data_IF_938332182487
#
_entry.id   IF_938332182487
#
_cell.length_a   1.000
_cell.length_b   1.000
_cell.length_c   1.000
_cell.angle_alpha   90.00
_cell.angle_beta   90.00
_cell.angle_gamma   90.00
#
_symmetry.space_group_name_H-M   'P 1'
#
loop_
_entity.id
_entity.type
_entity.pdbx_description
1 polymer ?
#
# COMPACT_ATOMS: atom_id res chain seq x y z
N UNK A 1 -3.04 -22.23 -2.94
CA UNK A 1 -2.01 -22.47 -4.27
C UNK A 1 -1.67 -21.72 -5.01
N UNK A 2 -1.79 -20.78 -4.85
CA UNK A 2 -1.40 -19.59 -6.00
C UNK A 2 0.53 -19.01 -5.37
N UNK A 3 1.17 -20.15 -4.85
CA UNK A 3 2.56 -19.85 -3.81
C UNK A 3 2.45 -18.44 -2.87
N UNK A 4 1.66 -18.06 -2.55
CA UNK A 4 1.38 -16.88 -1.74
C UNK A 4 1.30 -16.94 -0.27
N UNK A 5 1.56 -16.66 0.92
CA UNK A 5 1.11 -16.53 2.34
C UNK A 5 0.68 -15.43 2.79
N UNK A 6 -0.54 -15.38 3.03
CA UNK A 6 -1.50 -14.21 3.74
C UNK A 6 -1.31 -14.40 5.56
N UNK A 7 -0.76 -13.82 5.84
CA UNK A 7 -0.59 -13.10 7.09
C UNK A 7 -2.25 -13.02 7.82
N UNK A 8 -3.30 -12.94 9.11
CA UNK A 8 -3.68 -12.58 9.46
C UNK A 8 -4.20 -12.13 10.52
N UNK A 9 -4.41 -10.91 10.59
CA UNK A 9 -5.42 -10.89 12.62
C UNK A 9 -6.88 -10.81 12.06
N UNK A 10 -7.18 -11.88 12.69
CA UNK A 10 -8.76 -12.10 13.64
C UNK A 10 -8.78 -12.56 11.54
N UNK A 11 -9.61 -11.73 11.09
CA UNK A 11 -10.34 -11.90 9.14
C UNK A 11 -9.67 -11.75 8.40
N UNK A 12 -8.88 -10.46 8.66
CA UNK A 12 -8.27 -10.12 8.01
C UNK A 12 -6.86 -9.86 7.22
N UNK A 13 -6.45 -9.92 6.24
CA UNK A 13 -5.25 -9.81 5.57
C UNK A 13 -4.08 -8.77 6.13
N UNK A 14 -3.55 -8.83 6.87
CA UNK A 14 -2.85 -8.02 7.46
C UNK A 14 -1.22 -7.81 6.52
N UNK A 15 -0.38 -9.06 6.02
CA UNK A 15 0.59 -8.99 5.40
C UNK A 15 0.09 -9.89 4.22
N UNK A 16 0.80 -9.64 3.07
CA UNK A 16 0.79 -10.79 2.24
C UNK A 16 2.24 -11.18 1.54
N UNK A 17 2.98 -12.45 1.86
CA UNK A 17 4.53 -12.71 1.34
C UNK A 17 3.63 -12.93 -0.24
N UNK A 18 4.26 -12.64 -1.51
CA UNK A 18 4.19 -12.90 -2.75
C UNK A 18 4.23 -14.17 -3.08
N UNK A 19 4.02 -14.48 -4.53
CA UNK A 19 4.68 -15.38 -5.00
C UNK A 19 5.74 -15.07 -5.24
N UNK A 20 7.46 -15.82 -4.81
CA UNK A 20 8.61 -15.21 -5.19
C UNK A 20 8.89 -15.68 -6.58
N UNK A 21 9.58 -15.09 -7.39
CA UNK A 21 10.11 -15.12 -8.31
C UNK A 21 11.64 -14.66 -8.72
N UNK A 22 12.75 -15.32 -9.62
CA UNK A 22 13.87 -15.05 -9.67
C UNK A 22 13.93 -14.43 -10.88
N UNK A 23 14.67 -13.01 -11.21
CA UNK A 23 15.02 -12.73 -11.87
C UNK A 23 17.10 -12.37 -12.08
N UNK A 24 17.47 -12.53 -13.63
CA UNK A 24 18.94 -12.59 -14.11
C UNK A 24 19.30 -12.03 -13.78
N UNK A 25 20.26 -11.14 -14.29
CA UNK A 25 20.98 -9.67 -14.99
C UNK A 25 20.34 -9.30 -16.31
N UNK A 26 20.02 -10.23 -16.97
CA UNK A 26 19.58 -9.76 -18.03
C UNK A 26 18.18 -9.70 -18.44
N UNK A 27 17.23 -9.97 -17.55
CA UNK A 27 16.14 -9.90 -17.04
C UNK A 27 14.90 -11.02 -17.68
N UNK A 28 16.05 -12.50 -17.57
CA UNK A 28 15.36 -13.69 -17.51
C UNK A 28 14.72 -14.10 -16.37
N UNK A 29 13.07 -14.56 -16.58
CA UNK A 29 12.52 -14.71 -15.42
C UNK A 29 12.00 -15.98 -15.42
N UNK A 30 11.82 -16.80 -13.94
CA UNK A 30 11.54 -18.01 -13.79
C UNK A 30 10.30 -17.60 -11.99
N UNK A 31 9.17 -17.82 -12.56
CA UNK A 31 8.71 -17.98 -11.21
C UNK A 31 8.13 -19.75 -10.43
N UNK A 32 9.31 -20.57 -11.41
CA UNK A 32 9.31 -21.69 -10.41
C UNK A 32 10.17 -21.71 -9.28
N UNK A 33 9.50 -21.33 -8.63
CA UNK A 33 9.84 -21.14 -6.72
C UNK A 33 9.00 -21.61 -5.87
N UNK A 34 9.52 -21.98 -4.97
CA UNK A 34 8.21 -23.04 -3.92
C UNK A 34 7.89 -22.05 -2.78
N UNK A 35 7.36 -21.73 -1.77
CA UNK A 35 7.56 -21.38 -0.73
C UNK A 35 6.53 -22.00 0.38
N UNK A 36 7.64 -22.32 1.62
CA UNK A 36 6.36 -23.68 2.00
C UNK A 36 6.61 -22.91 3.42
N UNK A 37 5.98 -23.08 4.47
CA UNK A 37 5.61 -22.52 5.86
C UNK A 37 6.34 -24.11 7.00
N UNK A 38 7.59 -23.65 7.40
CA UNK A 38 7.96 -25.14 8.03
C UNK A 38 7.51 -24.64 9.18
N UNK A 39 7.37 -23.91 10.23
CA UNK A 39 7.04 -23.54 11.07
C UNK A 39 6.93 -22.51 11.87
N UNK A 40 5.90 -22.20 12.81
CA UNK A 40 4.86 -21.47 13.46
C UNK A 40 4.98 -21.35 14.83
N UNK A 41 5.27 -20.62 15.46
CA UNK A 41 5.13 -20.58 16.58
C UNK A 41 5.46 -19.29 17.84
N UNK A 42 4.26 -18.77 18.23
CA UNK A 42 4.18 -17.29 18.95
C UNK A 42 4.43 -16.56 17.98
N UNK A 43 4.82 -15.31 18.27
CA UNK A 43 5.20 -14.23 16.90
C UNK A 43 6.35 -14.32 16.09
N UNK A 44 6.38 -15.73 15.94
CA UNK A 44 7.59 -16.02 14.57
C UNK A 44 7.20 -17.55 13.68
N UNK A 45 7.53 -17.12 12.61
CA UNK A 45 7.22 -17.95 11.56
C UNK A 45 8.59 -18.01 10.30
N UNK A 46 8.68 -19.09 10.16
CA UNK A 46 9.75 -19.99 9.59
C UNK A 46 9.37 -20.11 7.83
N UNK A 47 9.83 -19.87 7.02
CA UNK A 47 9.43 -19.94 5.76
C UNK A 47 10.84 -20.25 5.12
N UNK A 48 10.21 -21.72 4.22
CA UNK A 48 11.13 -21.84 3.11
C UNK A 48 10.99 -21.63 1.59
N UNK A 49 12.26 -21.12 1.26
CA UNK A 49 11.84 -20.61 -0.17
C UNK A 49 12.81 -21.82 -0.93
N UNK A 50 12.18 -22.63 -1.99
CA UNK A 50 12.83 -23.56 -2.54
C UNK A 50 13.32 -22.64 -4.47
N UNK A 51 14.57 -22.52 -4.53
CA UNK A 51 14.68 -21.87 -5.66
C UNK A 51 14.94 -22.91 -7.39
N UNK A 52 14.24 -22.59 -7.61
CA UNK A 52 14.45 -23.28 -9.31
C UNK A 52 15.66 -23.41 -9.67
N UNK A 53 16.28 -25.07 -9.63
CA UNK A 53 17.50 -25.31 -9.84
C UNK A 53 18.00 -25.54 -11.42
N UNK A 54 17.12 -25.62 -12.30
CA UNK A 54 17.02 -25.68 -13.66
C UNK A 54 17.33 -24.60 -14.04
N UNK A 55 16.39 -23.46 -13.84
CA UNK A 55 16.72 -21.77 -14.13
C UNK A 55 18.26 -21.49 -13.77
N UNK A 56 18.48 -21.93 -12.03
CA UNK A 56 20.03 -21.48 -11.78
C UNK A 56 21.32 -22.34 -12.83
N UNK A 57 20.81 -23.26 -13.09
CA UNK A 57 21.80 -23.97 -13.94
C UNK A 57 22.04 -24.04 -15.27
N UNK A 58 21.43 -23.32 -15.64
CA UNK A 58 21.19 -23.26 -17.01
C UNK A 58 22.23 -21.92 -17.96
N UNK A 59 22.77 -22.21 -18.91
CA UNK A 59 23.95 -21.84 -19.38
C UNK A 59 23.83 -20.98 -20.08
N UNK A 60 22.63 -20.08 -20.03
CA UNK A 60 22.24 -18.75 -20.48
C UNK A 60 21.55 -18.09 -19.49
N UNK A 61 21.48 -18.59 -18.47
CA UNK A 61 21.21 -17.64 -17.08
C UNK A 61 22.70 -16.21 -16.84
N UNK A 62 22.33 -15.21 -16.61
CA UNK A 62 23.74 -14.17 -15.81
C UNK A 62 23.35 -13.95 -14.91
N UNK A 63 24.79 -14.26 -13.81
CA UNK A 63 24.64 -13.47 -12.22
C UNK A 63 24.88 -11.69 -12.43
N UNK A 64 24.01 -11.68 -11.36
CA UNK A 64 23.93 -12.22 -10.16
C UNK A 64 21.91 -12.23 -10.51
N UNK A 65 21.98 -13.31 -10.06
CA UNK A 65 20.26 -13.65 -10.02
C UNK A 65 19.37 -13.42 -8.87
N UNK A 66 18.57 -12.72 -8.38
CA UNK A 66 17.74 -12.13 -7.97
C UNK A 66 16.83 -12.85 -7.42
N UNK A 67 16.22 -13.21 -5.89
CA UNK A 67 14.98 -14.25 -5.74
C UNK A 67 14.35 -12.77 -5.11
N UNK A 68 13.32 -12.83 -4.97
CA UNK A 68 12.48 -11.79 -4.36
C UNK A 68 11.04 -12.46 -4.20
N UNK A 69 10.70 -12.93 -2.88
CA UNK A 69 9.26 -12.89 -2.13
C UNK A 69 9.09 -11.08 -1.69
N UNK A 70 8.32 -10.83 -2.11
CA UNK A 70 7.84 -9.22 -1.33
C UNK A 70 6.91 -9.52 -0.57
N UNK A 71 7.43 -9.16 0.72
CA UNK A 71 6.75 -8.67 1.80
C UNK A 71 5.65 -7.78 2.02
N UNK A 72 4.58 -7.47 1.86
CA UNK A 72 3.58 -6.19 1.56
C UNK A 72 2.48 -6.66 2.51
N UNK A 73 2.22 -5.24 2.68
CA UNK A 73 1.16 -4.90 3.69
C UNK A 73 0.43 -3.62 3.00
N UNK A 74 -1.26 -3.80 2.91
CA UNK A 74 -1.79 -2.57 1.80
C UNK A 74 -2.96 -2.24 2.46
N UNK A 75 -3.75 -1.82 1.63
CA UNK A 75 -5.65 -1.99 1.54
C UNK A 75 -6.00 -2.23 0.47
N UNK A 76 -7.15 -3.26 1.25
CA UNK A 76 -7.60 -3.93 0.28
C UNK A 76 -8.82 -3.28 -0.58
N UNK A 77 -8.53 -3.17 -1.46
CA UNK A 77 -10.16 -2.04 -2.54
C UNK A 77 -10.49 -3.49 -3.49
N UNK A 78 -11.92 -3.85 -3.50
CA UNK A 78 -12.27 -4.34 -4.12
C UNK A 78 -13.58 -3.13 -5.35
N UNK A 79 -13.20 -3.23 -6.24
CA UNK A 79 -13.53 -2.38 -7.76
C UNK A 79 -14.55 -3.42 -8.38
N UNK A 80 -15.59 -2.40 -8.82
CA UNK A 80 -16.72 -2.94 -9.86
C UNK A 80 -15.49 -2.69 -11.35
N UNK A 81 -15.93 -4.16 -12.17
CA UNK A 81 -15.63 -4.75 -12.93
C UNK A 81 -16.74 -4.51 -14.54
N UNK A 82 -16.98 -4.21 -15.46
CA UNK A 82 -17.73 -4.24 -16.31
C UNK A 82 -17.12 -5.53 -17.51
N UNK A 83 -18.27 -6.10 -17.87
CA UNK A 83 -17.84 -6.79 -19.26
C UNK A 83 -18.36 -6.14 -20.55
N UNK A 84 -17.18 -5.82 -21.34
CA UNK A 84 -17.37 -4.79 -22.36
C UNK A 84 -17.40 -5.24 -23.57
N UNK A 85 -16.90 -6.74 -23.98
CA UNK A 85 -17.04 -7.52 -25.09
C UNK A 85 -17.06 -9.35 -24.96
N UNK A 86 -17.44 -9.53 -26.66
CA UNK A 86 -17.16 -10.76 -26.17
C UNK A 86 -17.24 -11.80 -27.90
N UNK A 87 -16.02 -12.56 -27.87
CA UNK A 87 -16.26 -13.33 -29.36
C UNK A 87 -15.27 -12.47 -30.46
N UNK A 88 -15.45 -12.93 -31.68
CA UNK A 88 -14.93 -12.34 -32.86
C UNK A 88 -15.24 -11.38 -33.66
N UNK A 89 -17.10 -11.08 -33.42
CA UNK A 89 -17.57 -10.35 -34.30
C UNK A 89 -18.74 -9.43 -33.40
N UNK A 90 -19.13 -9.77 -32.30
CA UNK A 90 -20.29 -9.06 -31.34
C UNK A 90 -19.93 -9.55 -30.36
N UNK A 91 -20.26 -7.77 -29.19
CA UNK A 91 -20.22 -8.15 -28.02
C UNK A 91 -21.39 -9.08 -27.20
N UNK A 92 -21.26 -9.90 -26.12
CA UNK A 92 -22.05 -10.64 -25.83
C UNK A 92 -22.18 -9.68 -24.30
N UNK A 93 -23.21 -9.60 -23.87
CA UNK A 93 -23.26 -7.91 -22.07
C UNK A 93 -24.11 -8.93 -21.35
N UNK A 94 -24.48 -10.55 -21.73
CA UNK A 94 -25.47 -11.25 -21.07
C UNK A 94 -24.59 -12.60 -20.55
N UNK A 95 -25.30 -13.07 -19.28
CA UNK A 95 -24.63 -14.25 -18.57
C UNK A 95 -25.52 -14.96 -19.65
N UNK A 96 -24.91 -16.52 -19.47
CA UNK A 96 -23.78 -16.94 -18.98
C UNK A 96 -22.14 -16.61 -19.79
N UNK A 97 -21.55 -16.53 -19.10
CA UNK A 97 -20.49 -16.43 -20.17
C UNK A 97 -19.23 -16.73 -20.41
N UNK A 98 -19.75 -17.70 -21.62
CA UNK A 98 -19.40 -18.46 -22.28
C UNK A 98 -17.92 -18.75 -23.10
N UNK A 99 -16.88 -19.42 -22.62
CA UNK A 99 -15.73 -19.41 -23.38
C UNK A 99 -15.75 -20.84 -24.41
N UNK A 100 -15.61 -20.42 -25.76
CA UNK A 100 -15.34 -21.51 -26.53
C UNK A 100 -14.28 -21.54 -27.75
N UNK A 101 -13.82 -22.29 -27.83
CA UNK A 101 -12.47 -22.68 -29.04
C UNK A 101 -12.78 -21.05 -29.95
N UNK A 102 -11.92 -20.53 -30.35
CA UNK A 102 -11.48 -18.86 -31.08
C UNK A 102 -12.63 -17.64 -30.54
N UNK A 103 -12.78 -18.03 -29.31
CA UNK A 103 -13.87 -16.72 -28.66
C UNK A 103 -12.97 -16.15 -26.98
N UNK A 104 -13.07 -15.43 -27.53
CA UNK A 104 -12.45 -14.34 -26.35
C UNK A 104 -13.71 -13.71 -25.54
N UNK A 105 -13.52 -13.01 -23.82
CA UNK A 105 -13.88 -12.55 -23.07
C UNK A 105 -13.08 -11.13 -23.03
N UNK A 106 -13.78 -10.22 -23.20
CA UNK A 106 -12.79 -8.71 -22.76
C UNK A 106 -13.32 -8.28 -21.33
N UNK A 107 -12.92 -8.05 -20.38
CA UNK A 107 -13.20 -7.37 -19.12
C UNK A 107 -12.30 -6.06 -19.25
N UNK A 108 -13.36 -4.98 -18.24
CA UNK A 108 -12.60 -3.79 -18.28
C UNK A 108 -13.11 -3.57 -17.08
N UNK A 109 -11.75 -2.98 -16.49
CA UNK A 109 -11.78 -2.60 -14.58
C UNK A 109 -12.33 -1.27 -14.84
N UNK A 110 -13.94 -0.83 -14.44
CA UNK A 110 -14.27 0.44 -14.34
C UNK A 110 -13.96 0.93 -12.89
N UNK A 111 -13.66 2.47 -12.66
CA UNK A 111 -13.44 3.05 -11.52
C UNK A 111 -11.88 2.97 -10.82
N UNK A 112 -10.97 2.33 -11.50
CA UNK A 112 -9.83 2.18 -11.41
C UNK A 112 -9.39 3.35 -10.94
N UNK A 113 -8.42 3.81 -9.36
CA UNK A 113 -7.75 4.58 -8.79
C UNK A 113 -6.98 5.10 -9.59
N UNK A 114 -6.93 6.41 -9.98
CA UNK A 114 -5.55 6.96 -10.46
C UNK A 114 -4.43 6.78 -9.07
N UNK A 115 -3.25 6.34 -9.34
CA UNK A 115 -2.35 6.31 -7.99
C UNK A 115 -1.73 7.52 -8.28
N UNK A 116 -1.16 8.09 -6.94
CA UNK A 116 0.38 8.82 -6.99
C UNK A 116 1.40 8.30 -7.12
N UNK A 117 2.69 9.09 -7.72
CA UNK A 117 3.93 8.11 -7.30
C UNK A 117 4.14 7.36 -6.34
N UNK A 118 3.94 7.84 -4.64
CA UNK A 118 3.91 7.36 -3.94
C UNK A 118 3.41 6.52 -3.55
N UNK A 119 1.96 5.78 -4.42
CA UNK A 119 1.32 4.90 -4.17
C UNK A 119 1.69 3.38 -5.18
N UNK A 120 1.55 2.62 -4.87
CA UNK A 120 1.59 1.29 -5.85
C UNK A 120 0.26 0.03 -5.43
N UNK A 121 0.28 -0.49 -6.64
CA UNK A 121 -0.40 -2.04 -6.59
C UNK A 121 0.65 -2.66 -5.85
N UNK A 122 0.38 -3.63 -5.11
CA UNK A 122 0.76 -4.90 -3.82
C UNK A 122 0.45 -5.84 -4.71
N UNK A 123 -0.92 -6.14 -5.02
CA UNK A 123 -1.68 -7.04 -5.48
C UNK A 123 -2.90 -6.79 -6.07
N UNK A 124 -3.18 -6.91 -7.32
CA UNK A 124 -4.61 -7.58 -8.18
C UNK A 124 -5.07 -8.62 -8.44
N UNK A 125 -5.40 -9.18 -8.47
CA UNK A 125 -6.45 -10.81 -8.40
C UNK A 125 -7.61 -10.25 -9.33
N UNK A 126 -7.58 -11.01 -10.60
CA UNK A 126 -8.84 -11.50 -11.05
C UNK A 126 -8.93 -12.87 -11.09
N UNK A 127 -10.79 -13.00 -10.54
CA UNK A 127 -10.58 -14.47 -10.21
C UNK A 127 -12.21 -14.54 -10.69
N UNK A 128 -12.98 -16.05 -10.75
CA UNK A 128 -14.39 -16.43 -11.38
C UNK A 128 -14.18 -17.83 -10.81
N UNK A 129 -15.00 -18.26 -10.97
CA UNK A 129 -16.01 -20.21 -10.52
C UNK A 129 -16.12 -20.29 -12.57
N UNK A 130 -15.39 -22.08 -12.36
CA UNK A 130 -16.27 -22.64 -13.85
C UNK A 130 -17.62 -23.15 -12.94
N UNK A 131 -18.36 -22.90 -13.23
CA UNK A 131 -19.87 -23.38 -13.10
C UNK A 131 -20.16 -24.83 -14.07
N UNK A 132 -19.32 -24.61 -15.24
CA UNK A 132 -19.37 -25.90 -16.32
C UNK A 132 -18.78 -26.42 -17.01
N UNK A 133 -18.03 -27.11 -17.30
CA UNK A 133 -17.65 -28.01 -18.56
C UNK A 133 -18.65 -28.71 -19.64
N UNK A 134 -18.05 -28.27 -21.09
CA UNK A 134 -18.88 -29.25 -21.64
C UNK A 134 -17.86 -29.48 -22.76
N UNK A 135 -17.80 -30.79 -22.90
CA UNK A 135 -16.73 -31.60 -24.11
C UNK A 135 -15.99 -32.63 -23.48
N UNK A 136 -14.93 -32.93 -24.19
CA UNK A 136 -14.18 -34.07 -23.64
C UNK A 136 -12.62 -33.35 -23.05
N UNK A 137 -12.69 -32.64 -22.16
CA UNK A 137 -11.83 -32.29 -21.01
C UNK A 137 -11.07 -33.38 -20.30
N UNK A 138 -9.78 -33.46 -20.20
CA UNK A 138 -9.38 -34.50 -19.05
C UNK A 138 -7.99 -33.68 -18.49
N UNK A 139 -7.02 -34.53 -18.21
CA UNK A 139 -5.94 -34.37 -17.41
C UNK A 139 -4.78 -34.53 -18.82
N UNK A 140 -5.37 -35.29 -19.35
CA UNK A 140 -4.06 -35.26 -21.09
C UNK A 140 -4.82 -34.20 -21.82
N UNK A 141 -5.67 -33.56 -21.83
CA UNK A 141 -6.94 -32.82 -22.75
C UNK A 141 -7.32 -31.70 -22.19
N UNK A 142 -6.38 -31.06 -21.68
CA UNK A 142 -6.91 -30.03 -20.61
C UNK A 142 -7.77 -28.36 -21.54
N UNK A 143 -8.71 -28.16 -21.12
CA UNK A 143 -8.78 -27.05 -21.87
C UNK A 143 -8.49 -25.58 -21.41
N UNK A 144 -7.75 -25.32 -22.26
CA UNK A 144 -6.68 -24.09 -21.65
C UNK A 144 -7.32 -22.68 -21.81
N UNK A 145 -7.03 -22.25 -20.46
CA UNK A 145 -7.68 -20.78 -20.57
C UNK A 145 -6.55 -19.52 -20.68
N UNK A 146 -5.67 -18.61 -21.38
CA UNK A 146 -4.80 -17.66 -21.47
C UNK A 146 -5.39 -16.14 -21.20
N UNK A 147 -5.28 -15.74 -19.82
CA UNK A 147 -5.07 -14.22 -19.43
C UNK A 147 -4.26 -13.47 -20.96
N UNK A 148 -4.79 -12.41 -21.50
CA UNK A 148 -4.12 -11.73 -21.98
C UNK A 148 -4.50 -9.87 -22.00
N UNK A 149 -3.44 -9.56 -21.79
CA UNK A 149 -3.15 -7.76 -22.19
C UNK A 149 -4.32 -7.13 -23.15
N UNK A 150 -5.16 -6.45 -23.63
CA UNK A 150 -5.90 -6.46 -24.50
C UNK A 150 -5.16 -4.71 -25.21
N UNK A 151 -5.06 -4.72 -26.61
CA UNK A 151 -4.62 -3.76 -27.57
C UNK A 151 -5.90 -3.21 -28.49
N UNK A 152 -5.90 -2.06 -28.74
CA UNK A 152 -7.18 -1.40 -29.38
C UNK A 152 -6.07 -1.53 -30.84
N UNK A 153 -5.50 -1.79 -31.21
CA UNK A 153 -5.36 -2.30 -32.33
C UNK A 153 -4.57 -3.67 -32.51
N UNK A 154 -4.83 -4.14 -33.99
CA UNK A 154 -3.94 -5.24 -34.28
C UNK A 154 -2.99 -5.72 -34.30
N UNK A 155 -2.40 -6.65 -33.56
CA UNK A 155 -3.19 -7.98 -32.74
C UNK A 155 -3.65 -7.12 -31.73
N UNK A 156 -4.80 -7.85 -31.37
CA UNK A 156 -5.92 -7.23 -29.93
C UNK A 156 -4.82 -7.27 -28.75
N UNK A 157 -4.16 -8.12 -28.69
CA UNK A 157 -3.68 -8.48 -27.39
C UNK A 157 -2.07 -8.92 -27.36
N UNK A 158 -1.13 -8.82 -26.09
CA UNK A 158 0.28 -8.72 -26.07
C UNK A 158 0.30 -10.31 -25.78
N UNK A 159 1.61 -10.43 -25.14
CA UNK A 159 1.85 -11.42 -24.79
C UNK A 159 0.93 -12.26 -23.67
N UNK A 160 0.92 -13.05 -23.49
CA UNK A 160 0.10 -14.07 -22.28
C UNK A 160 0.84 -13.73 -20.84
N UNK A 161 -0.21 -13.05 -20.16
CA UNK A 161 -0.31 -12.48 -19.17
C UNK A 161 0.01 -14.18 -18.00
N UNK A 162 -1.17 -14.87 -18.27
CA UNK A 162 -0.63 -16.34 -17.69
C UNK A 162 -1.96 -17.61 -17.68
N UNK A 163 -2.00 -18.65 -17.77
CA UNK A 163 -2.08 -19.76 -18.39
C UNK A 163 -3.16 -20.39 -17.25
N UNK A 164 -4.50 -20.83 -17.54
CA UNK A 164 -4.97 -21.63 -16.82
C UNK A 164 -5.49 -23.27 -17.49
N UNK A 165 -5.65 -24.52 -17.31
CA UNK A 165 -5.46 -25.48 -17.65
C UNK A 165 -6.75 -26.10 -16.68
N UNK A 166 -8.05 -25.97 -17.22
CA UNK A 166 -9.79 -26.55 -16.30
C UNK A 166 -9.65 -27.80 -16.97
N UNK A 167 -9.96 -28.98 -16.30
CA UNK A 167 -9.86 -30.24 -16.36
C UNK A 167 -11.21 -30.61 -16.31
N UNK A 168 -11.82 -31.95 -16.02
CA UNK A 168 -13.52 -32.28 -16.53
C UNK A 168 -13.04 -32.20 -14.40
N UNK A 169 -14.55 -31.97 -14.16
CA UNK A 169 -14.81 -32.10 -12.70
C UNK A 169 -14.21 -30.68 -11.72
N UNK A 170 -13.42 -29.49 -12.71
CA UNK A 170 -12.75 -28.84 -11.63
C UNK A 170 -14.09 -27.90 -11.13
N UNK A 171 -14.47 -27.42 -10.37
CA UNK A 171 -15.42 -27.06 -10.09
C UNK A 171 -14.59 -25.29 -9.29
N UNK A 172 -13.45 -25.17 -10.06
CA UNK A 172 -12.33 -24.67 -8.61
C UNK A 172 -12.70 -23.25 -8.91
N UNK A 173 -12.36 -22.53 -8.45
CA UNK A 173 -11.95 -20.91 -8.00
C UNK A 173 -10.71 -20.53 -8.63
N UNK A 174 -11.12 -20.28 -10.15
CA UNK A 174 -9.64 -20.29 -10.91
C UNK A 174 -9.06 -18.56 -10.70
N UNK A 175 -8.16 -18.10 -10.47
CA UNK A 175 -7.38 -17.30 -10.25
C UNK A 175 -5.56 -16.37 -10.68
N UNK A 176 -5.98 -15.03 -10.83
CA UNK A 176 -4.89 -14.56 -11.88
C UNK A 176 -4.10 -13.87 -11.40
N UNK A 177 -2.78 -13.62 -11.21
CA UNK A 177 -2.65 -12.09 -10.59
C UNK A 177 -2.45 -11.23 -12.29
N UNK A 178 -2.78 -10.39 -11.44
CA UNK A 178 -2.39 -9.21 -12.99
C UNK A 178 -2.02 -8.19 -12.13
N UNK A 179 -1.34 -8.06 -11.20
CA UNK A 179 -0.46 -7.11 -10.29
C UNK A 179 0.21 -6.05 -11.10
N UNK A 180 1.01 -6.45 -12.39
CA UNK A 180 1.92 -5.67 -12.97
C UNK A 180 0.99 -4.74 -14.14
N UNK A 181 0.16 -5.63 -14.71
CA UNK A 181 -0.85 -4.69 -15.53
C UNK A 181 -1.62 -3.99 -15.08
N UNK A 182 -2.56 -4.19 -13.68
CA UNK A 182 -3.13 -3.24 -12.89
C UNK A 182 -2.39 -2.30 -12.55
N UNK A 183 -1.02 -1.69 -12.03
CA UNK A 183 -0.06 -1.46 -11.48
C UNK A 183 0.08 -0.10 -12.70
N UNK A 184 0.57 -0.75 -13.81
CA UNK A 184 0.68 0.59 -14.85
C UNK A 184 -0.63 1.31 -15.62
N UNK A 185 -1.75 0.80 -15.42
CA UNK A 185 -2.92 1.35 -15.63
C UNK A 185 -2.91 2.17 -14.79
N UNK A 186 -2.88 2.21 -13.01
CA UNK A 186 -3.07 2.76 -12.15
C UNK A 186 -1.86 4.27 -11.64
N UNK A 187 -0.59 3.60 -12.41
CA UNK A 187 0.13 4.78 -12.30
C UNK A 187 0.21 5.56 -13.81
N UNK A 188 -0.85 5.16 -14.80
CA UNK A 188 -0.60 5.89 -15.81
C UNK A 188 0.14 5.82 -16.85
N UNK A 189 0.94 4.80 -16.69
CA UNK A 189 2.59 3.94 -17.05
C UNK A 189 1.96 3.45 -18.74
N UNK A 190 0.56 2.69 -18.40
CA UNK A 190 -0.10 2.41 -19.77
C UNK A 190 -1.85 2.28 -20.10
N UNK A 191 -2.57 2.81 -20.87
CA UNK A 191 -3.83 2.64 -20.88
C UNK A 191 -4.84 1.96 -20.49
N UNK A 192 -5.54 1.91 -19.80
CA UNK A 192 -6.55 0.72 -19.35
C UNK A 192 -7.74 0.52 -20.15
N UNK A 193 -6.86 -0.47 -21.30
CA UNK A 193 -8.24 -1.50 -22.49
C UNK A 193 -8.46 -2.70 -21.77
N UNK A 194 -8.37 -2.69 -20.79
CA UNK A 194 -8.77 -3.98 -19.96
C UNK A 194 -7.75 -5.41 -20.52
N UNK A 195 -8.00 -6.70 -20.29
CA UNK A 195 -7.62 -8.02 -20.65
C UNK A 195 -8.26 -8.92 -21.56
N UNK A 196 -8.35 -9.71 -21.71
CA UNK A 196 -9.22 -11.04 -22.24
C UNK A 196 -8.50 -11.83 -21.85
N UNK A 197 -10.03 -12.81 -21.87
CA UNK A 197 -9.41 -14.62 -21.35
C UNK A 197 -10.02 -15.25 -22.72
N UNK A 198 -9.07 -15.70 -23.29
CA UNK A 198 -8.94 -16.34 -24.98
C UNK A 198 -8.87 -18.19 -24.32
N UNK A 199 -10.01 -18.51 -25.21
CA UNK A 199 -9.91 -20.22 -25.21
C UNK A 199 -8.78 -20.78 -25.80
N UNK A 200 -7.70 -21.30 -25.56
CA UNK A 200 -7.13 -21.76 -26.66
C UNK A 200 -7.57 -22.97 -26.85
N UNK A 201 -8.13 -23.72 -27.66
CA UNK A 201 -8.69 -25.01 -27.49
C UNK A 201 -8.88 -25.38 -29.06
N UNK A 202 -8.07 -26.53 -29.75
CA UNK A 202 -8.23 -26.57 -30.92
C UNK A 202 -9.69 -27.48 -31.21
N UNK A 203 -10.56 -27.60 -30.66
CA UNK A 203 -11.99 -28.71 -30.40
C UNK A 203 -13.23 -27.67 -30.10
N UNK A 204 -13.66 -27.04 -31.55
CA UNK A 204 -14.93 -26.14 -31.71
C UNK A 204 -15.90 -26.71 -30.42
N UNK A 205 -15.85 -27.86 -30.35
CA UNK A 205 -17.15 -28.28 -29.10
C UNK A 205 -16.96 -28.37 -27.96
N UNK A 206 -15.80 -27.76 -27.35
CA UNK A 206 -15.58 -28.20 -25.92
C UNK A 206 -15.58 -26.14 -25.45
N UNK A 207 -16.76 -25.86 -24.74
CA UNK A 207 -17.01 -25.02 -24.09
C UNK A 207 -16.81 -25.03 -22.58
N UNK A 208 -16.17 -23.73 -22.00
CA UNK A 208 -16.48 -23.63 -20.27
C UNK A 208 -17.51 -22.32 -19.84
N UNK A 209 -18.18 -22.67 -19.06
CA UNK A 209 -18.66 -21.36 -18.62
C UNK A 209 -18.59 -20.82 -17.19
N UNK A 210 -18.45 -19.50 -16.94
CA UNK A 210 -18.13 -18.95 -16.26
C UNK A 210 -19.43 -19.08 -15.49
N UNK A 211 -19.25 -18.67 -13.66
CA UNK A 211 -20.38 -18.52 -13.07
C UNK A 211 -20.67 -16.81 -13.00
N UNK A 212 -22.00 -17.15 -12.33
CA UNK A 212 -22.52 -15.64 -12.63
C UNK A 212 -23.08 -15.53 -10.93
N UNK A 213 -22.52 -16.58 -9.89
CA UNK A 213 -22.69 -16.36 -8.93
C UNK A 213 -23.58 -16.87 -8.46
N UNK A 214 -23.48 -18.08 -7.49
CA UNK A 214 -24.65 -19.32 -6.56
C UNK A 214 -24.02 -18.78 -5.16
N UNK A 215 -24.63 -20.22 -4.80
CA UNK A 215 -24.34 -20.39 -3.34
C UNK A 215 -22.69 -21.11 -3.40
N UNK A 216 -22.56 -21.62 -3.99
CA UNK A 216 -20.93 -22.63 -3.96
C UNK A 216 -20.64 -21.85 -5.06
N UNK A 217 -20.40 -20.87 -6.74
CA UNK A 217 -19.68 -20.37 -7.18
C UNK A 217 -19.38 -19.10 -7.28
N UNK A 218 -18.39 -18.62 -7.12
CA UNK A 218 -18.56 -16.50 -7.09
C UNK A 218 -18.82 -16.36 -8.63
N UNK A 219 -19.24 -15.10 -8.83
CA UNK A 219 -19.22 -14.02 -9.96
C UNK A 219 -17.56 -13.73 -10.61
N UNK A 220 -16.95 -14.02 -11.55
CA UNK A 220 -16.01 -12.77 -12.12
C UNK A 220 -15.96 -11.81 -10.95
N UNK A 221 -14.37 -11.78 -10.39
CA UNK A 221 -14.54 -10.69 -9.39
C UNK A 221 -13.02 -10.36 -9.35
N UNK A 222 -12.95 -8.61 -8.85
CA UNK A 222 -11.41 -7.91 -9.23
C UNK A 222 -10.97 -7.51 -7.82
N UNK A 223 -10.09 -7.93 -7.58
CA UNK A 223 -9.48 -7.51 -5.80
C UNK A 223 -7.91 -7.09 -6.18
N UNK A 224 -8.07 -5.61 -5.70
CA UNK A 224 -6.89 -4.83 -5.65
C UNK A 224 -6.09 -4.16 -4.48
N UNK A 225 -5.11 -4.36 -4.14
CA UNK A 225 -4.56 -4.06 -2.68
C UNK A 225 -3.58 -3.17 -3.21
N UNK A 226 -3.69 -1.87 -2.64
CA UNK A 226 -2.40 -1.35 -2.77
C UNK A 226 -2.11 -0.26 -1.78
N UNK A 227 -0.56 0.08 -1.61
CA UNK A 227 -0.22 0.70 -0.28
C UNK A 227 0.55 2.53 -1.24
N UNK A 228 0.45 3.32 0.26
CA UNK A 228 0.89 4.38 0.25
C UNK A 228 2.48 4.30 0.42
N UNK A 229 3.27 4.46 -0.21
CA UNK A 229 5.08 4.59 0.42
C UNK A 229 5.44 5.87 0.59
N UNK A 230 5.09 6.81 0.91
CA UNK A 230 4.84 7.61 1.63
C UNK A 230 5.83 7.81 3.22
N UNK A 231 7.20 8.52 2.93
CA UNK A 231 7.93 7.81 4.65
C UNK A 231 8.98 6.83 4.30
N UNK A 232 9.33 6.61 5.51
CA UNK A 232 10.18 5.16 5.52
C UNK A 232 9.41 3.93 6.51
N UNK A 233 9.11 3.34 5.45
CA UNK A 233 8.52 1.70 6.12
C UNK A 233 9.59 1.21 6.36
N UNK A 234 8.77 0.52 8.03
CA UNK A 234 10.18 -0.67 8.66
C UNK A 234 10.59 -1.90 7.94
N UNK A 235 9.50 -2.39 7.59
CA UNK A 235 9.97 -3.73 6.66
C UNK A 235 10.32 -3.44 5.29
N UNK A 236 10.93 -2.66 5.01
CA UNK A 236 11.47 -2.32 3.79
C UNK A 236 12.68 -2.25 3.58
N UNK A 237 13.63 -2.50 2.86
CA UNK A 237 15.55 -2.23 3.06
C UNK A 237 15.47 -0.64 2.51
N UNK A 238 16.40 -0.55 2.95
CA UNK A 238 16.69 0.89 2.63
C UNK A 238 18.34 1.12 2.75
N UNK A 239 19.02 1.38 1.26
CA UNK A 239 20.49 2.27 1.67
C UNK A 239 20.64 3.41 2.09
N UNK A 240 20.99 3.00 3.34
CA UNK A 240 21.17 4.17 4.48
C UNK A 240 22.39 4.59 4.64
N UNK A 241 23.03 6.28 4.10
CA UNK A 241 24.04 6.67 4.24
C UNK A 241 23.88 7.97 5.35
N UNK A 242 24.75 8.28 6.04
CA UNK A 242 25.00 9.32 7.38
C UNK A 242 25.32 10.86 6.65
N UNK A 243 24.85 11.51 6.56
CA UNK A 243 24.86 13.14 6.12
C UNK A 243 25.70 13.90 7.57
N UNK A 244 26.76 13.49 7.44
CA UNK A 244 27.18 14.20 8.77
C UNK A 244 26.33 13.50 10.32
N UNK A 245 26.38 14.27 11.49
CA UNK A 245 26.55 13.39 12.74
C UNK A 245 24.98 14.06 13.52
N UNK A 246 23.81 14.45 12.02
CA UNK A 246 22.72 15.01 12.45
C UNK A 246 21.49 14.47 11.24
N UNK A 247 22.09 14.13 10.28
CA UNK A 247 21.42 13.76 9.15
C UNK A 247 21.42 12.71 9.12
N UNK A 248 20.55 11.60 8.44
CA UNK A 248 20.14 10.21 8.09
C UNK A 248 19.54 10.56 6.28
N UNK A 249 20.30 9.76 5.47
CA UNK A 249 19.92 9.88 4.13
C UNK A 249 19.47 8.22 3.66
N UNK A 250 18.09 7.96 3.61
CA UNK A 250 17.55 6.58 3.22
C UNK A 250 17.15 6.77 2.10
N UNK A 251 17.19 5.47 1.09
CA UNK A 251 16.75 5.48 -0.27
C UNK A 251 16.28 4.07 -0.30
N UNK A 252 14.98 3.91 -0.50
CA UNK A 252 14.48 3.04 -0.64
C UNK A 252 14.88 1.89 -1.68
N UNK A 253 15.34 0.73 -1.75
CA UNK A 253 15.76 0.27 -2.30
C UNK A 253 14.80 -0.31 -3.82
N UNK A 254 13.44 -0.66 -3.38
CA UNK A 254 12.31 -1.08 -4.03
C UNK A 254 11.72 0.29 -5.30
N UNK A 255 11.55 1.32 -4.22
CA UNK A 255 11.17 2.10 -5.04
C UNK A 255 11.58 3.52 -5.57
N UNK A 256 12.93 3.41 -5.10
CA UNK A 256 13.45 4.58 -5.57
C UNK A 256 13.62 5.96 -4.56
N UNK A 257 12.36 5.77 -3.22
CA UNK A 257 11.92 6.98 -2.43
C UNK A 257 13.34 7.27 -1.79
N UNK A 258 13.90 8.91 -1.83
CA UNK A 258 15.00 9.61 -0.47
C UNK A 258 14.18 10.10 0.46
N UNK A 259 14.42 9.57 1.59
CA UNK A 259 14.05 10.11 2.70
C UNK A 259 15.22 10.28 3.20
N UNK A 260 14.86 11.54 3.92
CA UNK A 260 16.20 12.32 4.62
C UNK A 260 15.44 12.82 6.40
N UNK A 261 16.26 12.76 7.05
CA UNK A 261 15.48 12.94 8.20
C UNK A 261 17.04 13.90 8.71
N UNK A 262 16.91 15.08 8.81
CA UNK A 262 17.88 16.30 9.28
C UNK A 262 16.97 16.26 11.15
N UNK A 263 17.80 15.66 11.95
CA UNK A 263 17.74 16.63 13.41
C UNK A 263 18.12 17.59 13.86
N UNK A 264 17.57 18.63 14.47
CA UNK A 264 17.87 20.24 14.79
C UNK A 264 18.63 20.13 15.87
N UNK A 265 17.47 19.52 16.94
CA UNK A 265 17.80 19.44 18.53
C UNK A 265 17.22 18.54 19.11
N UNK A 266 18.23 17.46 20.07
CA UNK A 266 17.53 16.55 20.63
C UNK A 266 17.85 17.18 22.37
N UNK A 267 16.63 17.24 22.87
CA UNK A 267 16.97 17.27 24.90
C UNK A 267 17.73 16.19 25.37
N UNK A 268 18.20 16.71 26.57
CA UNK A 268 18.79 15.77 27.66
C UNK A 268 18.26 15.23 28.76
N UNK A 269 16.72 15.45 28.66
CA UNK A 269 15.49 15.20 29.61
C UNK A 269 15.36 13.45 29.57
N UNK A 270 15.55 13.77 31.04
CA UNK A 270 16.00 12.01 31.38
C UNK A 270 14.81 11.14 31.33
N UNK A 271 13.25 11.49 31.00
CA UNK A 271 12.40 10.32 31.04
C UNK A 271 11.96 10.98 29.29
N UNK A 272 11.52 11.68 28.76
CA UNK A 272 11.15 12.39 27.70
C UNK A 272 11.67 13.33 27.20
N UNK A 273 12.88 12.64 26.05
CA UNK A 273 13.62 13.72 25.33
C UNK A 273 12.77 14.36 24.23
N UNK A 274 12.90 15.58 24.56
CA UNK A 274 12.02 16.09 22.99
C UNK A 274 13.61 15.84 21.87
N UNK A 275 13.02 15.25 20.47
CA UNK A 275 13.96 15.64 19.44
C UNK A 275 13.03 16.46 18.59
N UNK A 276 13.79 17.31 17.93
CA UNK A 276 13.04 18.64 17.00
C UNK A 276 13.60 18.01 15.79
N UNK A 277 13.03 17.26 14.60
CA UNK A 277 13.36 17.25 13.52
C UNK A 277 12.68 17.35 12.16
N UNK A 278 13.60 17.28 10.95
CA UNK A 278 12.34 17.43 9.93
C UNK A 278 12.98 16.82 8.88
N UNK A 279 11.90 16.07 8.07
CA UNK A 279 11.77 14.88 7.03
C UNK A 279 11.42 15.33 6.17
N UNK A 280 12.50 15.41 4.72
CA UNK A 280 12.43 15.15 3.23
C UNK A 280 12.32 13.89 2.55
N UNK A 281 10.67 14.05 1.76
CA UNK A 281 10.05 13.11 1.21
C UNK A 281 10.63 13.69 -0.32
N UNK A 282 11.18 12.42 -1.08
CA UNK A 282 10.92 13.17 -2.38
C UNK A 282 10.01 12.26 -3.20
N UNK A 283 9.04 11.53 -2.87
CA UNK A 283 7.73 11.39 -3.18
C UNK A 283 6.66 12.59 -3.34
N UNK A 284 7.38 13.51 -2.11
CA UNK A 284 6.50 15.00 -2.21
C UNK A 284 7.23 16.04 -2.09
N UNK A 285 8.27 15.96 -3.30
CA UNK A 285 9.19 16.81 -3.68
C UNK A 285 8.09 17.89 -4.31
N UNK A 286 7.33 17.61 -5.01
CA UNK A 286 6.55 19.23 -5.35
C UNK A 286 5.50 19.63 -4.41
N UNK A 287 5.26 18.67 -3.60
CA UNK A 287 4.03 19.50 -2.20
C UNK A 287 5.18 20.46 -1.24
N UNK A 288 4.61 21.74 -1.20
CA UNK A 288 4.78 22.21 -0.23
C UNK A 288 3.57 22.33 1.27
N UNK A 289 3.85 21.85 1.84
CA UNK A 289 2.19 21.99 3.01
C UNK A 289 2.10 23.57 3.68
N UNK A 290 0.73 23.69 3.27
CA UNK A 290 0.92 25.14 3.95
C UNK A 290 1.23 25.15 5.75
N UNK A 291 0.92 23.79 6.17
CA UNK A 291 0.75 23.96 7.64
C UNK A 291 2.27 22.99 8.26
N UNK A 292 3.33 22.90 6.84
CA UNK A 292 4.22 22.00 7.42
C UNK A 292 5.57 22.97 7.64
N UNK A 293 5.33 24.33 7.14
CA UNK A 293 6.16 25.84 7.52
C UNK A 293 7.68 25.62 7.31
N UNK A 294 7.82 24.56 5.96
CA UNK A 294 9.37 24.31 5.53
C UNK A 294 9.01 24.41 4.32
N UNK A 295 10.48 23.82 3.75
CA UNK A 295 9.99 24.14 1.90
C UNK A 295 9.75 22.69 1.53
N UNK A 296 9.56 22.53 -0.12
CA UNK A 296 9.33 21.51 -0.70
C UNK A 296 9.94 20.32 -0.01
N UNK A 297 8.50 19.08 0.40
CA UNK A 297 9.29 17.80 0.42
C UNK A 297 9.56 17.90 1.93
N UNK A 298 9.52 19.08 2.57
CA UNK A 298 9.50 18.87 3.82
C UNK A 298 8.55 18.86 4.67
N UNK A 299 9.04 18.22 6.25
CA UNK A 299 7.58 18.24 6.99
C UNK A 299 8.76 18.19 8.38
N UNK A 300 7.63 18.83 9.70
CA UNK A 300 8.90 18.82 10.80
C UNK A 300 8.09 17.45 11.98
N UNK A 301 8.67 17.37 12.79
CA UNK A 301 8.72 16.41 13.40
C UNK A 301 7.44 16.46 14.54
N UNK A 302 6.54 17.78 14.64
CA UNK A 302 5.56 17.89 15.41
C UNK A 302 4.18 18.53 14.52
N UNK A 303 4.53 17.73 13.09
CA UNK A 303 3.70 17.70 11.83
C UNK A 303 2.82 16.60 11.66
N UNK A 304 1.84 15.96 13.18
CA UNK A 304 1.34 14.83 12.39
C UNK A 304 -0.26 15.29 12.44
N UNK A 305 -1.00 14.45 12.09
CA UNK A 305 -2.53 14.08 11.67
C UNK A 305 -3.43 13.30 12.23
N UNK A 306 -4.53 13.48 12.65
CA UNK A 306 -5.46 12.30 12.00
C UNK A 306 -6.57 13.26 11.09
N UNK A 307 -6.47 12.45 10.08
CA UNK A 307 -7.91 13.02 9.25
C UNK A 307 -9.21 11.71 9.01
N UNK A 308 -10.06 12.26 9.09
CA UNK A 308 -11.35 11.29 8.48
C UNK A 308 -10.90 10.96 6.78
N UNK A 309 -11.40 9.67 7.10
CA UNK A 309 -11.37 9.20 5.51
C UNK A 309 -12.47 9.99 5.12
N UNK A 310 -12.44 10.52 3.12
CA UNK A 310 -13.41 10.50 2.92
C UNK A 310 -13.57 10.37 1.47
N UNK A 311 -12.32 9.27 0.87
CA UNK A 311 -12.54 8.62 -0.26
C UNK A 311 -13.78 7.32 0.34
N UNK A 312 -14.30 7.31 -0.89
CA UNK A 312 -15.70 6.37 -1.13
C UNK A 312 -14.87 5.00 -1.14
N UNK A 313 -13.86 4.77 -1.72
CA UNK A 313 -13.47 3.25 -2.37
C UNK A 313 -12.89 2.97 -0.93
N UNK A 314 -12.19 3.68 0.44
CA UNK A 314 -11.97 3.38 1.48
C UNK A 314 -12.49 2.90 2.52
N UNK A 315 -14.16 4.00 2.16
CA UNK A 315 -14.74 3.95 3.10
C UNK A 315 -16.27 2.83 2.91
N UNK A 316 -16.36 1.95 2.35
CA UNK A 316 -17.27 1.45 1.80
C UNK A 316 -16.90 -0.33 2.50
N UNK A 317 -17.89 -0.79 2.39
CA UNK A 317 -17.84 -2.35 2.62
C UNK A 317 -18.59 -2.67 3.92
N UNK A 318 -18.24 -3.85 4.69
CA UNK A 318 -18.52 -4.43 6.37
C UNK A 318 -17.47 -4.06 7.15
N UNK A 319 -16.53 -3.40 6.32
CA UNK A 319 -15.43 -3.24 7.62
C UNK A 319 -14.84 -1.67 7.52
N UNK A 320 -15.37 -0.48 7.19
CA UNK A 320 -14.95 0.77 6.58
C UNK A 320 -12.99 1.57 7.00
N UNK A 321 -12.47 1.72 6.21
CA UNK A 321 -11.74 2.89 7.07
C UNK A 321 -11.95 4.18 6.94
N UNK A 322 -11.86 4.52 8.63
CA UNK A 322 -12.56 5.40 9.33
C UNK A 322 -11.43 7.07 9.37
N UNK A 323 -10.53 6.71 9.56
CA UNK A 323 -9.92 7.65 10.23
C UNK A 323 -7.87 7.08 9.37
N UNK A 324 -7.24 8.06 9.07
CA UNK A 324 -5.79 7.79 8.30
C UNK A 324 -4.90 9.11 9.74
N UNK A 325 -4.42 8.43 10.55
CA UNK A 325 -3.20 9.06 11.07
C UNK A 325 -1.80 9.41 10.14
N UNK A 326 -1.69 10.06 10.24
CA UNK A 326 -0.76 10.51 9.12
C UNK A 326 0.78 11.48 10.23
N UNK A 327 1.81 10.70 9.75
CA UNK A 327 3.08 10.64 10.77
C UNK A 327 3.82 12.01 10.07
N UNK A 328 4.82 12.32 10.44
CA UNK A 328 5.85 13.54 10.87
C UNK A 328 6.33 12.93 9.05
N UNK A 329 6.62 12.03 9.01
CA UNK A 329 7.50 11.44 7.75
C UNK A 329 6.40 11.53 6.52
N UNK A 330 4.86 11.86 6.78
CA UNK A 330 4.17 11.81 5.82
C UNK A 330 3.30 10.74 5.56
N UNK A 331 4.13 9.10 6.65
CA UNK A 331 3.33 7.65 6.33
C UNK A 331 2.05 7.88 7.13
N UNK A 332 1.12 6.85 6.47
CA UNK A 332 0.07 6.58 6.67
C UNK A 332 -0.83 5.60 6.91
N UNK A 333 -1.28 5.52 8.70
CA UNK A 333 -1.87 4.64 9.00
C UNK A 333 -3.48 4.56 8.96
N UNK A 334 -4.32 3.38 8.32
CA UNK A 334 -5.44 3.35 8.12
C UNK A 334 -6.08 2.69 9.34
N UNK A 335 -6.78 3.58 9.58
CA UNK A 335 -7.67 3.37 11.24
C UNK A 335 -8.87 2.72 10.86
N UNK A 336 -9.70 1.70 11.29
CA UNK A 336 -11.10 0.94 11.12
C UNK A 336 -11.35 0.68 12.88
N UNK A 337 -12.97 0.77 13.17
CA UNK A 337 -13.34 0.69 14.45
C UNK A 337 -14.59 -0.38 13.90
N UNK A 338 -14.60 -1.36 14.88
CA UNK A 338 -15.81 -2.36 14.37
C UNK A 338 -17.16 -1.94 14.74
N UNK A 339 -18.35 -2.28 13.92
CA UNK A 339 -19.34 -2.27 14.56
C UNK A 339 -20.25 -0.48 13.70
N UNK A 340 -21.41 -0.54 13.77
CA UNK A 340 -22.09 0.38 13.94
C UNK A 340 -22.07 1.95 14.25
N UNK A 341 -21.35 1.91 15.08
CA UNK A 341 -20.56 3.48 15.96
C UNK A 341 -19.64 3.14 16.72
N UNK A 342 -18.42 2.47 16.25
CA UNK A 342 -17.47 2.80 17.18
C UNK A 342 -16.96 4.19 17.79
N UNK A 343 -16.49 3.52 18.82
CA UNK A 343 -15.45 5.02 19.82
C UNK A 343 -14.18 4.29 19.66
N UNK A 344 -14.01 3.67 19.02
CA UNK A 344 -12.10 3.11 19.07
C UNK A 344 -11.95 2.77 17.45
N UNK A 345 -10.62 3.01 17.35
CA UNK A 345 -10.17 2.57 15.88
C UNK A 345 -8.97 1.85 15.91
N UNK A 346 -8.47 0.78 14.92
CA UNK A 346 -7.23 0.08 15.07
C UNK A 346 -6.80 -0.51 13.88
N UNK A 347 -5.17 0.05 13.30
CA UNK A 347 -4.89 -0.33 12.99
C UNK A 347 -4.83 -1.94 12.20
N UNK A 348 -4.73 -1.92 11.15
CA UNK A 348 -4.51 -3.52 10.55
C UNK A 348 -3.15 -3.87 9.60
N UNK A 349 -2.25 -3.39 10.38
CA UNK A 349 -0.75 -3.86 9.91
C UNK A 349 -0.05 -4.14 11.49
N UNK A 350 -0.87 -4.47 12.06
CA UNK A 350 -0.60 -5.17 13.63
C UNK A 350 0.85 -3.88 14.32
N UNK A 351 0.75 -2.81 13.78
CA UNK A 351 1.84 -1.76 14.68
C UNK A 351 0.97 -0.77 16.11
N UNK A 352 0.19 -1.72 16.35
CA UNK A 352 -0.54 -1.50 17.95
C UNK A 352 -1.54 0.12 18.01
N UNK A 353 -1.84 0.63 16.93
CA UNK A 353 -2.25 1.62 16.84
C UNK A 353 -3.45 1.45 17.04
N UNK A 354 -4.28 2.56 18.33
CA UNK A 354 -5.43 2.53 19.03
C UNK A 354 -5.70 4.00 19.20
N UNK A 355 -6.83 4.91 17.84
CA UNK A 355 -7.29 5.64 18.05
C UNK A 355 -8.80 6.06 19.01
N UNK A 356 -8.45 6.63 20.28
CA UNK A 356 -10.11 7.04 20.59
C UNK A 356 -10.52 8.79 20.15
N UNK A 357 -11.75 8.91 20.25
CA UNK A 357 -12.61 10.18 19.85
C UNK A 357 -12.51 10.89 21.05
N UNK A 358 -11.90 12.05 21.05
CA UNK A 358 -12.77 12.77 22.53
C UNK A 358 -13.62 13.98 22.02
N UNK A 359 -13.71 14.79 23.03
CA UNK A 359 -15.07 16.00 22.52
C UNK A 359 -13.99 17.43 22.12
N UNK A 360 -13.03 16.80 21.99
CA UNK A 360 -11.89 18.41 21.61
C UNK A 360 -11.70 17.95 20.29
N UNK A 361 -11.24 16.27 20.54
CA UNK A 361 -10.11 15.54 19.21
C UNK A 361 -9.90 14.64 19.38
N UNK A 362 -8.85 13.95 19.20
CA UNK A 362 -8.48 12.45 19.55
C UNK A 362 -7.29 12.02 20.05
N UNK A 363 -7.24 11.03 20.66
CA UNK A 363 -5.81 10.43 21.52
C UNK A 363 -5.70 8.77 20.36
N UNK A 364 -4.69 9.01 19.94
CA UNK A 364 -3.66 7.84 19.60
C UNK A 364 -2.78 7.59 20.37
N UNK A 365 -2.84 6.04 20.75
CA UNK A 365 -1.67 5.09 21.41
C UNK A 365 -0.96 4.84 20.72
N UNK A 366 0.15 4.70 20.66
CA UNK A 366 0.97 4.22 19.64
C UNK A 366 2.70 4.12 20.90
N UNK A 367 3.07 2.90 20.82
CA UNK A 367 4.18 2.01 21.03
C UNK A 367 4.01 2.49 22.73
N UNK A 368 4.98 3.15 23.46
CA UNK A 368 5.05 3.79 24.70
C UNK A 368 4.29 4.80 24.69
N UNK A 369 3.93 5.44 24.36
CA UNK A 369 3.17 7.13 24.31
C UNK A 369 1.99 7.31 23.83
N UNK A 370 1.34 8.25 23.98
CA UNK A 370 0.06 8.76 24.36
C UNK A 370 -0.20 9.82 23.47
N UNK A 371 -0.60 10.23 22.08
CA UNK A 371 -0.44 11.42 21.25
C UNK A 371 -1.60 11.94 21.02
N UNK A 372 -1.75 13.09 21.58
CA UNK A 372 -2.89 13.84 21.44
C UNK A 372 -3.09 15.43 20.42
N UNK A 373 -4.59 15.29 19.69
CA UNK A 373 -4.65 15.71 18.63
C UNK A 373 -5.97 16.42 18.96
N UNK A 374 -6.05 18.25 18.70
CA UNK A 374 -6.33 18.94 19.04
C UNK A 374 -7.66 19.23 17.98
N UNK A 375 -8.77 19.12 17.44
CA UNK A 375 -9.73 19.75 16.56
C UNK A 375 -9.61 20.97 15.80
N UNK A 376 -9.07 20.75 14.58
CA UNK A 376 -8.69 21.74 13.79
C UNK A 376 -9.23 21.90 12.39
N UNK A 377 -9.82 22.87 11.56
CA UNK A 377 -10.35 22.76 10.10
C UNK A 377 -10.56 21.10 9.52
N UNK A 378 -11.38 20.50 10.74
CA UNK A 378 -11.97 19.17 10.30
C UNK A 378 -10.61 18.27 10.48
N UNK A 379 -9.63 18.24 10.45
CA UNK A 379 -8.73 17.09 11.44
C UNK A 379 -8.18 17.61 12.43
N UNK A 380 -7.16 16.60 13.17
CA UNK A 380 -6.90 16.53 14.16
C UNK A 380 -5.29 16.99 14.65
N UNK A 381 -5.13 17.99 14.83
CA UNK A 381 -3.68 18.08 15.06
C UNK A 381 -2.76 18.04 16.34
N UNK A 382 -1.77 16.94 16.07
CA UNK A 382 -0.78 17.08 17.45
C UNK A 382 -0.72 18.45 17.78
N UNK A 383 -0.29 18.54 19.51
CA UNK A 383 -0.38 19.36 20.65
C UNK A 383 0.56 18.63 21.70
N UNK A 384 0.09 17.39 21.97
CA UNK A 384 0.71 17.17 22.99
C UNK A 384 1.32 15.47 22.71
N UNK A 385 2.19 15.07 23.74
CA UNK A 385 2.32 13.39 23.85
C UNK A 385 2.99 13.57 25.20
N UNK A 386 2.20 12.29 25.44
CA UNK A 386 2.90 12.13 27.06
C UNK A 386 3.29 10.40 26.71
N UNK A 387 3.89 9.98 28.22
CA UNK A 387 4.20 8.76 28.51
C UNK A 387 2.90 7.69 28.30
N UNK A 388 2.70 6.68 28.15
CA UNK A 388 1.48 5.84 28.05
C UNK A 388 0.79 5.28 29.62
N UNK A 389 1.53 5.26 30.23
CA UNK A 389 1.41 5.01 32.32
C UNK A 389 1.95 6.04 33.01
N UNK A 390 2.20 7.25 32.38
CA UNK A 390 2.71 8.31 33.17
C UNK A 390 2.26 9.65 32.34
N UNK A 391 0.89 10.01 32.47
CA UNK A 391 0.64 11.73 31.49
C UNK A 391 1.24 12.78 32.42
N UNK A 392 1.90 12.45 33.31
CA UNK A 392 3.09 14.10 33.98
C UNK A 392 4.10 14.05 33.14
N UNK A 393 4.67 13.04 32.93
CA UNK A 393 5.94 13.47 31.28
C UNK A 393 5.36 13.66 30.15
N UNK A 394 5.54 14.79 29.40
CA UNK A 394 5.00 15.26 28.59
C UNK A 394 5.95 16.08 28.02
N UNK A 395 5.38 16.20 26.44
CA UNK A 395 5.67 17.18 25.25
C UNK A 395 4.77 18.06 24.87
N UNK A 396 4.24 19.27 25.12
CA UNK A 396 3.51 20.46 24.60
C UNK A 396 4.23 21.16 23.58
N UNK A 397 3.20 21.17 21.71
CA UNK A 397 3.42 21.58 20.78
C UNK A 397 2.12 23.05 20.96
N UNK A 398 3.00 23.90 21.47
CA UNK A 398 1.77 25.10 21.27
C UNK A 398 1.77 25.88 20.45
N UNK A 399 0.41 26.17 19.83
CA UNK A 399 -0.05 26.81 18.45
C UNK A 399 -0.62 28.31 18.56
N UNK A 400 -0.25 28.87 17.93
CA UNK A 400 -1.17 30.39 17.78
C UNK A 400 -2.40 30.31 17.42
N UNK A 401 -3.14 30.58 18.26
CA UNK A 401 -5.22 30.36 18.49
C UNK A 401 -5.64 30.92 16.88
N UNK A 402 -4.66 32.08 16.56
CA UNK A 402 -5.44 32.71 15.55
C UNK A 402 -5.13 32.45 14.07
N UNK A 403 -3.93 31.46 13.83
CA UNK A 403 -3.48 31.19 12.31
C UNK A 403 -3.26 29.03 12.46
N UNK A 404 -3.16 29.00 13.81
CA UNK A 404 -3.31 27.21 14.37
C UNK A 404 -1.55 26.70 14.04
N UNK A 405 -0.37 27.91 13.68
CA UNK A 405 0.73 27.08 13.80
C UNK A 405 1.60 27.48 15.09
N UNK A 406 2.57 26.51 14.76
CA UNK A 406 3.25 26.52 15.83
C UNK A 406 4.40 27.47 16.36
N UNK A 407 4.25 27.85 17.81
CA UNK A 407 4.80 28.82 18.28
C UNK A 407 5.83 28.09 19.40
N UNK A 408 5.76 27.44 20.12
CA UNK A 408 6.80 27.04 21.30
C UNK A 408 6.49 25.52 21.38
N UNK A 409 7.79 24.93 21.61
CA UNK A 409 7.32 23.61 22.38
C UNK A 409 8.16 23.78 23.97
N UNK A 410 7.17 22.96 24.70
CA UNK A 410 8.37 22.85 26.29
C UNK A 410 7.85 21.90 27.02
N UNK A 411 8.72 20.97 27.51
CA UNK A 411 8.91 19.75 28.05
C UNK A 411 8.03 19.93 29.79
N UNK A 412 7.57 18.30 30.12
CA UNK A 412 7.06 18.42 31.39
C UNK A 412 7.91 19.02 32.81
N UNK A 413 8.78 20.00 32.59
CA UNK A 413 9.31 20.65 33.70
C UNK A 413 8.97 22.36 33.51
N UNK A 414 7.66 22.57 32.77
CA UNK A 414 7.04 23.81 31.82
C UNK A 414 8.67 24.73 31.53
N UNK A 415 9.56 23.97 30.99
CA UNK A 415 10.37 25.12 30.54
C UNK A 415 10.90 24.87 29.17
N UNK A 416 10.24 25.85 28.31
CA UNK A 416 10.70 26.11 27.14
C UNK A 416 11.60 25.56 26.19
N UNK A 417 11.69 24.40 25.30
CA UNK A 417 12.81 24.28 24.46
C UNK A 417 12.86 24.46 23.31
N UNK A 418 11.82 24.93 22.35
CA UNK A 418 12.18 25.87 21.14
C UNK A 418 10.84 26.79 21.53
N UNK A 419 11.35 27.99 20.15
CA UNK A 419 10.21 29.21 20.20
C UNK A 419 10.57 29.34 18.20
N UNK A 420 10.05 29.47 17.45
CA UNK A 420 9.80 29.36 16.18
C UNK A 420 9.68 31.30 15.30
N UNK A 421 11.08 31.95 15.24
CA UNK A 421 11.10 32.74 14.13
C UNK A 421 10.68 32.59 12.75
N UNK A 422 9.28 33.20 11.96
CA UNK A 422 8.83 33.13 10.83
C UNK A 422 8.51 33.95 10.26
N UNK A 423 8.34 33.76 8.68
CA UNK A 423 8.53 34.95 7.86
C UNK A 423 7.36 34.22 6.54
N UNK A 424 6.72 35.54 6.33
CA UNK A 424 5.86 35.04 4.60
C UNK A 424 6.47 35.31 3.48
N UNK A 425 6.61 33.84 3.04
CA UNK A 425 7.24 33.87 1.58
C UNK A 425 6.08 33.69 -0.05
N UNK A 426 5.28 34.41 -0.68
CA UNK A 426 4.71 33.75 -1.41
C UNK A 426 3.22 33.27 -1.03
N UNK A 427 2.42 33.76 -0.08
CA UNK A 427 1.35 34.25 1.08
C UNK A 427 1.63 32.84 1.99
N UNK A 428 2.52 31.81 1.97
CA UNK A 428 3.04 30.88 2.99
C UNK A 428 3.84 30.94 4.18
N UNK A 429 3.41 30.46 4.97
CA UNK A 429 4.28 31.01 6.39
C UNK A 429 6.10 29.85 6.47
N UNK A 430 6.98 30.71 6.78
CA UNK A 430 8.15 29.61 6.69
C UNK A 430 8.70 29.94 8.46
N UNK A 431 9.23 28.78 9.14
CA UNK A 431 10.52 29.28 9.82
C UNK A 431 11.49 29.79 9.42
N UNK A 432 12.23 30.77 10.05
CA UNK A 432 13.06 31.29 9.63
C UNK A 432 14.44 31.28 10.52
N UNK A 433 13.96 31.01 11.98
CA UNK A 433 14.80 30.92 12.72
C UNK A 433 14.17 30.06 13.99
N UNK A 434 14.42 28.57 14.64
CA UNK A 434 14.60 27.55 15.70
C UNK A 434 15.28 28.46 16.88
N UNK A 435 14.83 28.88 18.09
CA UNK A 435 15.55 29.58 19.21
C UNK A 435 15.28 28.46 19.95
N UNK A 436 16.85 27.69 20.44
CA UNK A 436 16.45 26.78 21.43
C UNK A 436 17.40 27.59 22.50
N UNK A 437 17.37 26.32 24.11
CA UNK A 437 18.03 26.65 25.35
C UNK A 437 19.16 26.77 25.00
N UNK A 438 20.02 27.52 26.02
CA UNK A 438 20.96 28.40 25.93
C UNK A 438 21.93 29.09 24.75
N UNK A 439 20.73 29.74 24.32
CA UNK A 439 20.98 30.61 23.31
C UNK A 439 21.29 30.29 21.74
N UNK A 440 20.93 29.06 21.75
CA UNK A 440 21.80 28.60 20.08
C UNK A 440 19.87 28.46 19.19
N UNK A 441 20.60 28.79 18.04
CA UNK A 441 19.83 29.12 17.28
C UNK A 441 20.03 28.05 15.55
N UNK A 442 18.94 27.62 14.73
CA UNK A 442 18.70 26.93 13.95
C UNK A 442 18.37 28.08 12.85
N UNK A 443 19.27 28.51 11.99
CA UNK A 443 18.49 29.34 10.58
C UNK A 443 18.48 28.54 9.39
N UNK A 444 16.64 28.53 9.04
CA UNK A 444 16.94 28.32 7.92
C UNK A 444 15.82 29.46 6.91
N UNK A 445 17.01 29.00 5.15
CA UNK A 445 16.54 29.84 4.33
C UNK A 445 16.41 29.40 3.24
N UNK A 446 15.52 30.42 2.15
CA UNK A 446 14.48 29.51 1.78
C UNK A 446 14.55 30.54 0.18
#
# INVERSE_FOLDING_TARGET
DDNTIDLYNGKNVVYTISAPYMVDANQKYSENISLEILNHKDDTMQVKLTADKDFLLSSDIKYPVTIDPEISSGQALNTNYSYVGYGTSSPKYNPPYTLSSSEYIRWVINKLPTLTSSQKVIKATYSYSIEKIIGDVSESNPFIIKLHNYKSTSPYYDSIVKDYSAIAGSSDNVSFDITSLVNSWATGESTNNGFILEAKDSAKTRTVNLSIGDKTHHKPMFTMVYKDFTGKEDNLSYHTVSAGSKADVNINDYLGNLVVNQNFYESKAARMPLSLSATYNSFDYDKCYQDSMIGYGWNFSFNQYIEPITDTNLNTGDNPYQYVYIESDRRKHYLRGEGNAPTEWEDDEDLGLKLTKTSSGYILEKDSEKLYFQSSNGKGVLYKITELDNEKNHIVYGRNSSDGYINYIYDSTNQTQATFTTTTINSKKYITTINLPNSRKVNLSY
#
